data_IF_990574106747
#
_entry.id   IF_990574106747
#
_cell.length_a   1.000
_cell.length_b   1.000
_cell.length_c   1.000
_cell.angle_alpha   90.00
_cell.angle_beta   90.00
_cell.angle_gamma   90.00
#
_symmetry.space_group_name_H-M   'P 1'
#
loop_
_entity.id
_entity.type
_entity.pdbx_description
1 polymer ?
#
# COMPACT_ATOMS: atom_id res chain seq x y z
N UNK A 1 -24.78 13.49 -10.83
CA UNK A 1 -24.50 11.80 -10.53
C UNK A 1 -24.14 11.97 -8.74
N UNK A 2 -24.52 10.59 -8.58
CA UNK A 2 -23.63 10.67 -7.28
C UNK A 2 -22.42 10.95 -7.21
N UNK A 3 -22.02 11.76 -6.38
CA UNK A 3 -20.61 11.76 -5.94
C UNK A 3 -20.13 10.89 -5.54
N UNK A 4 -18.76 10.29 -6.02
CA UNK A 4 -18.22 9.87 -5.76
C UNK A 4 -16.88 9.99 -4.58
N UNK A 5 -16.59 9.46 -3.42
CA UNK A 5 -15.10 9.77 -2.75
C UNK A 5 -14.50 8.38 -3.10
N UNK A 6 -12.96 8.69 -3.49
CA UNK A 6 -12.10 7.78 -3.53
C UNK A 6 -10.63 7.80 -2.22
N UNK A 7 -10.37 6.64 -1.69
CA UNK A 7 -9.67 6.96 -0.57
C UNK A 7 -8.32 5.52 -1.07
N UNK A 8 -7.43 5.91 -0.93
CA UNK A 8 -6.18 4.77 -0.87
C UNK A 8 -5.89 4.43 0.05
N UNK A 9 -5.67 3.08 0.51
CA UNK A 9 -6.03 2.90 1.82
C UNK A 9 -4.66 1.23 2.10
N UNK A 10 -4.24 0.97 3.08
CA UNK A 10 -3.83 -0.75 3.35
C UNK A 10 -4.47 -0.88 4.30
N UNK A 11 -5.54 -0.49 5.47
CA UNK A 11 -6.02 -1.35 6.89
C UNK A 11 -5.09 -2.26 7.03
N UNK A 12 -3.87 -2.02 7.55
CA UNK A 12 -2.69 -3.05 8.25
C UNK A 12 -2.84 -2.94 9.77
N UNK A 13 -3.63 -2.82 10.66
CA UNK A 13 -5.08 -3.37 10.64
C UNK A 13 -5.87 -2.00 10.77
N UNK A 14 -7.32 -1.83 10.26
CA UNK A 14 -8.55 -1.14 10.28
C UNK A 14 -8.22 -0.58 11.80
N UNK A 15 -7.97 0.91 11.89
CA UNK A 15 -7.99 1.08 13.53
C UNK A 15 -8.78 2.84 13.02
N UNK A 16 -8.98 3.23 14.52
CA UNK A 16 -9.72 4.62 14.61
C UNK A 16 -9.46 5.40 13.67
N UNK A 17 -7.93 5.79 13.58
CA UNK A 17 -7.24 6.90 12.93
C UNK A 17 -7.87 6.76 11.19
N UNK A 18 -8.29 5.23 10.75
CA UNK A 18 -8.88 5.35 9.39
C UNK A 18 -10.12 5.69 9.81
N UNK A 19 -11.40 5.49 10.73
CA UNK A 19 -12.45 5.77 10.57
C UNK A 19 -12.80 7.26 11.20
N UNK A 20 -11.96 8.08 11.65
CA UNK A 20 -11.71 9.30 11.68
C UNK A 20 -11.37 10.04 10.17
N UNK A 21 -10.52 9.61 9.50
CA UNK A 21 -10.41 9.94 8.07
C UNK A 21 -11.75 9.98 7.29
N UNK A 22 -11.82 8.67 7.58
CA UNK A 22 -13.32 8.52 6.64
C UNK A 22 -14.32 9.35 6.90
N UNK A 23 -15.04 9.16 8.18
CA UNK A 23 -15.77 10.16 8.49
C UNK A 23 -15.66 11.63 8.42
N UNK A 24 -14.44 12.22 8.55
CA UNK A 24 -14.08 13.59 7.91
C UNK A 24 -13.87 13.65 6.18
N UNK A 25 -13.72 12.59 5.98
CA UNK A 25 -13.56 12.61 4.11
C UNK A 25 -15.07 12.64 3.58
N UNK A 26 -15.94 11.83 3.99
CA UNK A 26 -17.70 12.03 4.18
C UNK A 26 -18.03 13.47 4.31
N UNK A 27 -17.39 13.94 5.49
CA UNK A 27 -18.57 14.96 5.59
C UNK A 27 -17.82 16.00 5.23
N UNK A 28 -16.66 16.11 4.39
CA UNK A 28 -16.03 17.32 3.34
C UNK A 28 -16.84 17.13 1.90
N UNK A 29 -16.50 15.97 1.98
CA UNK A 29 -16.80 15.82 -0.07
C UNK A 29 -18.23 16.04 0.06
N UNK A 30 -19.31 15.46 0.70
CA UNK A 30 -20.49 15.26 0.65
C UNK A 30 -20.75 14.06 -0.33
N UNK A 31 -20.38 12.73 -0.30
CA UNK A 31 -20.01 11.91 -1.35
C UNK A 31 -21.31 10.81 -0.62
N UNK A 32 -21.96 10.59 -1.69
CA UNK A 32 -22.76 9.34 -2.09
C UNK A 32 -22.35 8.46 -1.62
N UNK A 33 -21.38 8.00 -2.09
CA UNK A 33 -20.74 6.29 -2.50
C UNK A 33 -19.04 6.95 -1.86
N UNK A 34 -18.39 5.87 -1.07
CA UNK A 34 -17.13 5.71 -0.79
C UNK A 34 -16.44 4.50 -1.42
N UNK A 35 -15.16 4.94 -2.24
CA UNK A 35 -14.71 3.59 -2.75
C UNK A 35 -13.11 3.84 -1.92
N UNK A 36 -12.91 2.71 -2.03
CA UNK A 36 -11.28 2.17 -1.43
C UNK A 36 -10.50 1.30 -2.26
N UNK A 37 -9.18 1.73 -2.76
CA UNK A 37 -8.22 1.26 -3.45
C UNK A 37 -7.31 0.56 -2.36
N UNK A 38 -7.42 -0.64 -2.08
CA UNK A 38 -6.89 -1.04 -1.02
C UNK A 38 -5.43 -1.76 -1.09
N UNK A 39 -3.81 -1.70 -0.68
CA UNK A 39 -3.16 -2.97 -0.97
C UNK A 39 -3.97 -4.52 -0.46
N UNK A 40 -3.23 -5.17 -1.46
CA UNK A 40 -3.19 -6.92 -1.69
C UNK A 40 -2.80 -7.42 -0.24
N UNK A 41 -2.21 -8.54 -0.44
CA UNK A 41 -1.89 -8.99 0.94
C UNK A 41 -0.64 -8.74 1.19
N UNK A 42 0.21 -8.05 1.06
CA UNK A 42 1.23 -6.97 0.92
C UNK A 42 1.58 -5.48 0.97
N UNK A 43 1.85 -4.43 1.90
CA UNK A 43 1.51 -3.28 1.73
C UNK A 43 3.15 -2.44 0.89
N UNK A 44 3.18 -1.45 0.88
CA UNK A 44 3.93 -0.11 -0.05
C UNK A 44 5.10 -0.32 0.25
N UNK A 45 5.50 -0.67 1.66
CA UNK A 45 7.21 -0.61 2.35
C UNK A 45 7.47 -2.36 2.34
N UNK A 46 6.86 -3.44 1.68
CA UNK A 46 7.00 -4.48 1.45
C UNK A 46 6.51 -5.29 2.71
N UNK A 47 5.94 -5.02 3.58
CA UNK A 47 5.59 -6.03 4.52
C UNK A 47 4.37 -6.72 4.42
N UNK A 48 4.39 -8.09 4.34
CA UNK A 48 3.03 -8.52 4.88
C UNK A 48 1.93 -8.42 5.43
N UNK A 49 0.70 -8.30 5.15
CA UNK A 49 -0.56 -7.73 5.90
C UNK A 49 -0.80 -8.56 7.00
N UNK A 50 -1.41 -7.97 7.91
CA UNK A 50 -1.28 -9.28 9.24
C UNK A 50 -2.36 -9.84 8.93
N UNK A 51 -4.14 -9.14 8.66
CA UNK A 51 -4.72 -9.85 8.28
C UNK A 51 -5.10 -9.70 6.19
N UNK A 52 -5.54 -10.79 6.04
CA UNK A 52 -5.63 -10.85 4.43
C UNK A 52 -6.37 -9.94 3.74
N UNK A 53 -6.23 -9.76 2.07
CA UNK A 53 -7.17 -9.00 1.86
C UNK A 53 -8.71 -9.08 2.20
N UNK A 54 -9.29 -10.17 1.92
CA UNK A 54 -10.62 -10.76 2.11
C UNK A 54 -10.90 -10.36 3.91
N UNK A 55 -10.49 -10.46 4.85
CA UNK A 55 -10.37 -10.14 5.95
C UNK A 55 -10.42 -8.61 6.47
N UNK A 56 -9.58 -8.41 5.82
CA UNK A 56 -9.43 -6.14 5.81
C UNK A 56 -10.44 -5.69 4.85
N UNK A 57 -11.02 -6.25 3.85
CA UNK A 57 -12.27 -5.69 2.88
C UNK A 57 -13.72 -6.00 3.86
N UNK A 58 -13.86 -7.46 4.60
CA UNK A 58 -15.29 -7.33 5.23
C UNK A 58 -14.45 -5.92 6.66
N UNK A 59 -13.77 -5.77 6.91
CA UNK A 59 -13.33 -4.43 8.12
C UNK A 59 -14.12 -3.51 7.38
N UNK A 60 -13.50 -3.16 6.44
CA UNK A 60 -13.47 -2.12 5.35
C UNK A 60 -15.26 -1.84 5.15
N UNK A 61 -15.73 -2.52 4.60
CA UNK A 61 -17.45 -2.98 4.03
C UNK A 61 -18.29 -2.14 5.58
N UNK A 62 -18.20 -2.84 6.42
CA UNK A 62 -18.15 -2.63 8.11
C UNK A 62 -18.04 -1.47 8.69
N UNK A 63 -16.98 -0.90 8.47
CA UNK A 63 -16.72 0.47 8.59
C UNK A 63 -17.63 1.75 7.47
N UNK A 64 -18.33 1.37 6.93
CA UNK A 64 -19.05 2.15 5.71
C UNK A 64 -18.23 2.45 4.67
N UNK A 65 -17.43 1.78 4.24
CA UNK A 65 -16.82 1.85 2.67
C UNK A 65 -17.68 0.86 2.20
N UNK A 66 -17.86 1.76 0.75
CA UNK A 66 -19.43 1.24 -0.19
C UNK A 66 -18.63 -0.03 -1.36
N UNK A 67 -17.63 0.26 -1.75
CA UNK A 67 -16.50 -0.79 -2.31
C UNK A 67 -14.78 -0.87 -2.29
N UNK A 68 -14.80 -1.74 -2.33
CA UNK A 68 -13.21 -1.98 -2.14
C UNK A 68 -12.70 -2.54 -3.16
N UNK A 69 -11.30 -2.26 -3.93
CA UNK A 69 -10.83 -2.87 -4.63
C UNK A 69 -9.48 -2.95 -4.41
N UNK A 70 -8.82 -4.09 -4.88
CA UNK A 70 -7.60 -4.59 -4.68
C UNK A 70 -6.46 -3.75 -5.73
N UNK A 71 -5.48 -2.85 -4.94
CA UNK A 71 -4.78 -2.35 -6.14
C UNK A 71 -3.23 -3.58 -5.93
N UNK A 72 -3.00 -3.55 -7.56
CA UNK A 72 -2.50 -5.03 -8.49
C UNK A 72 -1.10 -5.23 -7.43
N UNK A 73 -0.73 -5.90 -7.30
CA UNK A 73 0.74 -6.44 -6.40
C UNK A 73 2.04 -5.31 -7.27
N UNK A 74 1.91 -5.51 -8.51
CA UNK A 74 2.84 -4.61 -9.34
C UNK A 74 2.78 -2.97 -8.92
N UNK A 75 1.37 -2.57 -8.29
CA UNK A 75 1.77 -0.93 -7.94
C UNK A 75 1.64 -1.13 -6.24
N UNK A 76 1.39 -2.03 -5.57
CA UNK A 76 1.33 -2.08 -4.30
C UNK A 76 2.25 -1.77 -3.47
N UNK A 77 3.55 -2.74 -3.90
CA UNK A 77 4.51 -2.89 -3.40
C UNK A 77 5.61 -1.93 -3.97
N UNK A 78 5.75 -0.69 -3.84
CA UNK A 78 6.48 0.47 -5.02
C UNK A 78 6.99 1.67 -4.06
N UNK A 79 7.51 2.47 -4.64
CA UNK A 79 7.90 3.38 -4.38
C UNK A 79 6.51 4.53 -4.32
N UNK A 80 6.40 5.53 -3.43
CA UNK A 80 4.80 6.93 -3.45
C UNK A 80 4.85 6.84 -4.75
N UNK A 81 5.61 7.07 -5.91
CA UNK A 81 4.93 7.66 -7.07
C UNK A 81 4.09 6.23 -8.01
N UNK A 82 4.60 5.53 -7.95
CA UNK A 82 4.53 4.26 -9.02
C UNK A 82 3.00 3.90 -7.83
N UNK A 83 2.98 3.29 -6.43
CA UNK A 83 1.90 3.32 -5.67
C UNK A 83 0.73 4.39 -5.81
N UNK A 84 0.87 5.37 -6.01
CA UNK A 84 0.07 6.05 -6.30
C UNK A 84 -0.34 6.74 -7.74
N UNK A 85 0.40 6.47 -8.63
CA UNK A 85 0.20 6.16 -10.32
C UNK A 85 -1.18 5.08 -10.42
N UNK A 86 -0.97 3.81 -10.20
CA UNK A 86 -1.66 2.90 -9.96
C UNK A 86 -2.58 3.12 -8.60
N UNK A 87 -2.87 3.06 -7.94
CA UNK A 87 -4.06 3.82 -7.10
C UNK A 87 -4.96 4.80 -7.36
N UNK A 88 -4.26 6.26 -8.52
CA UNK A 88 -5.05 7.15 -8.31
C UNK A 88 -5.20 6.83 -10.26
N UNK A 89 -4.77 5.79 -10.73
CA UNK A 89 -5.61 5.48 -12.06
C UNK A 89 -6.61 4.85 -11.78
N UNK A 90 -6.65 4.03 -10.61
CA UNK A 90 -7.92 3.01 -10.31
C UNK A 90 -9.01 4.18 -10.00
N UNK A 91 -8.81 4.83 -8.93
CA UNK A 91 -10.22 5.77 -8.96
C UNK A 91 -10.64 6.68 -9.62
N UNK A 92 -9.66 7.25 -10.59
CA UNK A 92 -10.18 7.42 -11.51
C UNK A 92 -10.67 6.79 -12.71
N UNK A 93 -10.07 5.66 -12.87
CA UNK A 93 -11.16 4.50 -13.66
C UNK A 93 -12.90 3.87 -13.16
N UNK A 94 -12.88 4.19 -11.98
CA UNK A 94 -13.99 4.15 -10.97
C UNK A 94 -14.65 5.56 -11.25
N UNK A 95 -14.70 6.51 -11.64
CA UNK A 95 -15.13 7.81 -11.88
C UNK A 95 -14.70 8.66 -9.70
N UNK A 96 -13.98 8.55 -9.50
CA UNK A 96 -14.45 9.47 -8.21
C UNK A 96 -14.03 10.77 -8.55
N UNK A 97 -15.13 11.50 -8.35
CA UNK A 97 -14.68 12.88 -7.93
C UNK A 97 -13.73 13.65 -7.32
N UNK A 98 -13.81 12.89 -6.15
CA UNK A 98 -12.66 13.28 -5.21
C UNK A 98 -11.74 12.44 -4.36
N UNK A 99 -10.55 12.81 -4.42
CA UNK A 99 -9.67 11.71 -3.39
C UNK A 99 -9.19 12.64 -2.30
N UNK A 100 -9.68 11.84 -1.60
CA UNK A 100 -9.19 12.01 -0.21
C UNK A 100 -8.32 10.69 0.47
N UNK A 101 -6.91 11.82 1.23
CA UNK A 101 -5.65 11.62 2.10
C UNK A 101 -5.23 12.13 3.20
N UNK A 102 -4.78 11.23 3.86
CA UNK A 102 -4.51 11.64 5.42
C UNK A 102 -2.94 12.48 5.12
N UNK A 103 -2.79 13.78 5.37
CA UNK A 103 -1.71 14.25 5.41
C UNK A 103 -1.23 14.74 6.78
N UNK A 104 0.42 15.00 6.83
CA UNK A 104 0.23 16.05 8.36
C UNK A 104 0.31 17.30 8.51
N UNK A 105 0.41 17.85 7.31
CA UNK A 105 0.30 19.12 6.54
C UNK A 105 -0.83 19.28 5.48
N UNK A 106 -2.18 19.43 5.69
CA UNK A 106 -2.77 19.38 4.80
C UNK A 106 -3.19 20.61 4.33
N UNK A 107 -2.81 21.86 4.88
CA UNK A 107 -2.38 22.99 4.10
C UNK A 107 -1.53 22.99 2.97
N UNK A 108 -0.99 22.19 2.41
CA UNK A 108 0.59 22.27 2.03
C UNK A 108 0.00 22.58 0.08
N UNK A 109 0.75 23.84 -0.54
CA UNK A 109 0.33 23.60 -1.47
C UNK A 109 0.78 22.74 -2.88
N UNK A 110 0.04 21.68 -2.75
CA UNK A 110 0.18 20.09 -3.77
C UNK A 110 0.33 21.20 -5.06
N UNK A 111 -0.44 21.96 -5.61
CA UNK A 111 -0.01 22.03 -7.38
C UNK A 111 1.38 23.16 -7.08
N UNK A 112 1.57 23.84 -6.56
CA UNK A 112 2.86 24.39 -6.69
C UNK A 112 4.27 23.50 -6.60
N UNK A 113 4.10 22.41 -5.61
CA UNK A 113 4.76 21.33 -5.44
C UNK A 113 5.16 20.91 -6.56
N UNK A 114 4.27 19.99 -7.07
CA UNK A 114 3.85 19.11 -8.42
C UNK A 114 4.35 20.32 -9.57
N UNK A 115 4.10 21.59 -9.51
CA UNK A 115 4.78 22.22 -10.70
C UNK A 115 6.18 22.62 -11.12
N UNK A 116 6.91 22.50 -9.55
CA UNK A 116 8.03 22.62 -9.76
C UNK A 116 8.80 21.41 -9.09
N UNK A 117 8.13 19.96 -9.60
CA UNK A 117 8.94 18.41 -9.62
C UNK A 117 10.16 18.69 -10.33
N UNK A 118 11.02 18.18 -9.92
CA UNK A 118 12.99 17.97 -10.45
C UNK A 118 12.45 17.17 -11.63
N UNK A 119 12.75 17.37 -12.91
CA UNK A 119 12.69 16.59 -14.20
C UNK A 119 14.68 16.10 -13.72
N UNK A 120 13.93 14.57 -14.06
CA UNK A 120 15.32 13.59 -13.88
C UNK A 120 16.85 13.96 -14.30
N UNK A 121 16.48 14.84 -14.99
CA UNK A 121 17.93 15.22 -16.16
C UNK A 121 18.77 16.94 -15.13
N UNK A 122 18.20 17.16 -14.54
CA UNK A 122 18.93 18.23 -13.83
C UNK A 122 20.09 17.82 -12.62
N UNK A 123 21.03 18.98 -13.10
CA UNK A 123 22.23 18.51 -12.10
C UNK A 123 22.51 18.48 -10.78
N UNK A 124 21.37 18.78 -10.48
CA UNK A 124 21.07 18.51 -9.00
C UNK A 124 21.13 17.08 -8.51
N UNK A 125 20.69 16.13 -9.44
CA UNK A 125 20.25 14.73 -9.04
C UNK A 125 21.54 13.91 -9.57
N UNK A 126 22.93 14.51 -9.37
CA UNK A 126 24.08 13.75 -10.31
C UNK A 126 24.95 13.26 -9.15
N UNK A 127 24.08 13.91 -7.57
CA UNK A 127 25.21 13.75 -6.29
C UNK A 127 24.95 12.17 -6.14
N UNK A 128 26.00 11.72 -6.22
CA UNK A 128 26.34 10.03 -5.74
C UNK A 128 26.37 9.79 -4.59
N UNK A 129 26.61 10.98 -3.58
CA UNK A 129 26.67 10.56 -2.11
C UNK A 129 25.53 10.75 -1.00
N UNK A 130 23.77 10.92 -1.76
CA UNK A 130 23.03 11.45 -1.13
C UNK A 130 22.17 10.29 -1.90
N UNK A 131 20.90 10.35 -1.27
CA UNK A 131 19.85 9.82 -1.77
C UNK A 131 19.05 10.29 -2.19
N UNK A 132 18.15 9.37 -3.20
CA UNK A 132 17.15 10.65 -4.20
C UNK A 132 16.62 11.42 -3.94
N UNK A 133 15.49 10.38 -2.40
CA UNK A 133 14.74 11.09 -1.86
C UNK A 133 15.14 12.40 -1.24
N UNK A 134 16.56 12.50 -0.86
CA UNK A 134 17.53 13.32 0.42
C UNK A 134 17.41 14.71 -1.02
N UNK A 135 17.76 14.11 -2.17
CA UNK A 135 17.97 15.11 -3.16
C UNK A 135 16.59 15.84 -3.77
N UNK A 136 15.58 15.26 -3.96
CA UNK A 136 14.06 15.57 -3.99
C UNK A 136 13.77 16.66 -3.17
N UNK A 137 13.50 16.11 -2.07
CA UNK A 137 13.31 16.62 -0.78
C UNK A 137 13.96 18.25 -0.62
N UNK A 138 15.68 18.43 -0.75
CA UNK A 138 16.06 19.60 -0.76
C UNK A 138 16.24 20.34 -1.93
N UNK A 139 15.64 19.94 -3.34
CA UNK A 139 15.44 20.86 -4.50
C UNK A 139 14.32 21.85 -4.46
N UNK A 140 12.86 20.69 -3.88
CA UNK A 140 11.84 21.01 -3.35
C UNK A 140 11.69 22.21 -2.71
N UNK A 141 12.26 22.00 -1.28
CA UNK A 141 12.61 23.17 -0.39
C UNK A 141 13.15 23.93 -0.69
N UNK A 142 14.82 24.25 -1.47
CA UNK A 142 15.05 25.16 -2.12
C UNK A 142 14.17 26.02 -3.33
N UNK A 143 13.35 25.49 -4.29
CA UNK A 143 12.35 26.16 -5.29
C UNK A 143 10.76 26.63 -4.53
N UNK A 144 10.66 25.93 -3.76
CA UNK A 144 9.13 26.66 -2.96
C UNK A 144 8.94 26.72 -1.80
N UNK A 145 10.22 26.51 -0.56
CA UNK A 145 9.96 27.08 0.53
C UNK A 145 9.63 25.70 1.47
N UNK A 146 8.61 24.82 0.64
CA UNK A 146 8.06 23.97 1.08
C UNK A 146 8.84 22.70 1.64
N UNK A 147 8.68 22.61 3.01
CA UNK A 147 9.32 21.34 4.09
C UNK A 147 8.48 20.02 3.45
N UNK A 148 9.06 18.85 2.89
CA UNK A 148 8.27 17.56 2.43
C UNK A 148 9.21 16.51 2.85
N UNK A 149 9.05 16.47 3.97
CA UNK A 149 9.61 15.26 5.31
C UNK A 149 8.52 14.47 5.48
N UNK A 150 7.46 14.81 6.13
CA UNK A 150 6.88 13.99 6.36
C UNK A 150 6.40 12.96 5.50
N UNK A 151 6.23 11.38 6.19
CA UNK A 151 5.56 10.27 5.03
C UNK A 151 4.50 10.39 4.61
N UNK A 152 3.92 10.86 5.28
CA UNK A 152 2.01 11.06 4.62
C UNK A 152 1.81 11.88 3.59
N UNK A 153 2.74 12.99 3.68
CA UNK A 153 2.87 14.41 2.70
C UNK A 153 3.79 14.06 2.15
N UNK A 154 4.31 13.10 2.01
CA UNK A 154 5.14 12.80 0.74
C UNK A 154 4.45 11.91 -0.33
N UNK A 155 3.62 10.97 0.33
CA UNK A 155 2.23 10.39 -0.32
C UNK A 155 1.19 10.81 -0.88
N UNK A 156 1.42 11.93 -0.23
CA UNK A 156 -0.49 12.92 -0.60
C UNK A 156 0.56 13.74 -1.84
N UNK A 157 2.15 14.31 -2.15
CA UNK A 157 2.48 14.80 -2.86
C UNK A 157 2.35 13.98 -4.29
N UNK A 158 2.57 12.82 -3.72
CA UNK A 158 2.93 11.43 -5.18
C UNK A 158 0.99 11.02 -5.53
N UNK A 159 0.26 11.37 -4.71
CA UNK A 159 -1.50 11.20 -5.32
C UNK A 159 -1.50 12.59 -6.43
N UNK A 160 -1.32 13.97 -5.56
CA UNK A 160 -1.36 14.99 -6.51
C UNK A 160 -0.68 14.82 -7.75
N UNK A 161 0.27 14.72 -8.12
CA UNK A 161 1.57 14.35 -9.35
C UNK A 161 0.97 13.16 -9.72
N UNK A 162 0.00 12.38 -9.76
CA UNK A 162 -0.41 11.03 -10.60
C UNK A 162 -1.33 11.56 -10.86
N UNK A 163 -2.37 12.82 -9.70
CA UNK A 163 -3.92 12.93 -10.06
C UNK A 163 -3.66 14.33 -11.39
N UNK A 164 -2.63 14.94 -11.47
CA UNK A 164 -2.57 15.93 -12.34
C UNK A 164 -2.20 15.36 -13.84
N UNK A 165 -1.97 13.91 -14.08
CA UNK A 165 -1.26 13.21 -15.16
C UNK A 165 -2.80 12.66 -15.63
N UNK A 166 -4.04 12.78 -14.88
CA UNK A 166 -5.11 12.36 -15.48
C UNK A 166 -5.70 13.11 -16.52
N UNK A 167 -6.68 12.64 -17.49
CA UNK A 167 -7.21 13.43 -18.66
C UNK A 167 -8.44 14.47 -17.60
N UNK A 168 -8.71 13.73 -16.66
CA UNK A 168 -9.65 14.73 -16.05
C UNK A 168 -9.27 14.58 -14.36
N UNK A 169 -8.53 15.02 -13.72
CA UNK A 169 -7.88 15.46 -12.59
C UNK A 169 -9.60 15.27 -11.27
N UNK A 170 -8.92 14.51 -10.24
CA UNK A 170 -10.19 14.49 -9.02
C UNK A 170 -9.93 15.86 -8.13
N UNK A 171 -10.42 16.31 -7.12
CA UNK A 171 -10.58 16.92 -6.50
C UNK A 171 -9.56 16.58 -5.29
N UNK A 172 -8.50 16.77 -4.93
CA UNK A 172 -7.65 16.77 -3.80
C UNK A 172 -8.59 16.95 -2.31
N UNK A 173 -8.77 16.07 -1.85
CA UNK A 173 -9.50 16.50 -0.14
C UNK A 173 -8.15 15.69 0.97
N UNK A 174 -6.79 16.44 1.08
CA UNK A 174 -6.05 15.95 2.26
C UNK A 174 -6.93 16.41 3.77
N UNK A 175 -6.39 15.46 4.51
CA UNK A 175 -7.23 15.67 5.60
C UNK A 175 -6.15 15.56 6.73
N UNK A 176 -6.36 16.45 7.72
CA UNK A 176 -5.76 16.57 8.96
C UNK A 176 -5.44 15.09 9.81
N UNK A 177 -4.20 14.23 9.60
CA UNK A 177 -4.09 13.43 10.71
C UNK A 177 -4.20 13.44 12.15
N UNK A 178 -5.06 12.96 12.89
CA UNK A 178 -4.59 12.78 13.99
C UNK A 178 -4.19 11.47 14.57
N UNK A 179 -3.07 11.56 15.40
CA UNK A 179 -2.56 10.20 16.80
C UNK A 179 -1.00 10.99 16.40
N UNK A 180 -0.38 10.26 17.09
CA UNK A 180 1.01 9.88 16.95
C UNK A 180 1.95 9.95 15.77
N UNK A 181 3.30 10.46 15.80
CA UNK A 181 3.87 10.89 14.42
C UNK A 181 4.07 9.12 13.57
N UNK A 182 4.31 8.67 12.93
CA UNK A 182 4.37 7.51 12.52
C UNK A 182 5.73 7.19 12.63
N UNK A 183 6.55 7.59 13.57
CA UNK A 183 7.85 7.18 14.52
C UNK A 183 7.70 6.62 15.95
N UNK A 184 6.14 7.28 16.60
CA UNK A 184 5.78 6.82 17.74
C UNK A 184 5.23 5.36 17.76
N UNK A 185 6.53 4.78 18.76
CA UNK A 185 6.28 3.12 18.64
C UNK A 185 5.22 3.03 19.97
N UNK A 186 4.72 4.07 20.78
CA UNK A 186 3.93 3.83 22.10
C UNK A 186 2.35 4.50 21.40
N UNK A 187 1.49 3.63 22.18
CA UNK A 187 -0.16 3.89 22.20
C UNK A 187 -0.05 4.41 23.56
N UNK A 188 0.11 6.09 23.63
CA UNK A 188 -0.15 6.87 24.92
C UNK A 188 -2.01 6.62 25.77
N UNK A 189 -1.89 6.22 27.11
CA UNK A 189 -3.04 5.91 27.37
C UNK A 189 -3.94 6.77 27.00
N UNK A 190 -3.81 8.27 26.48
CA UNK A 190 -4.64 9.98 26.66
C UNK A 190 -5.25 9.55 25.03
N UNK A 191 -4.69 8.71 24.22
CA UNK A 191 -5.27 8.68 22.49
C UNK A 191 -5.91 7.57 22.21
N UNK A 192 -7.38 7.93 21.68
CA UNK A 192 -7.95 6.85 21.34
C UNK A 192 -7.16 6.13 19.41
N UNK A 193 -6.52 7.22 19.17
CA UNK A 193 -5.70 7.09 17.88
C UNK A 193 -4.43 6.24 17.94
N UNK A 194 -3.94 5.44 17.08
CA UNK A 194 -2.19 5.02 16.88
C UNK A 194 -1.84 4.75 15.72
N UNK A 195 -0.94 4.55 15.11
CA UNK A 195 -0.37 4.44 14.22
C UNK A 195 -0.55 2.65 13.69
N UNK A 196 -0.89 2.16 12.65
CA UNK A 196 -0.73 0.62 12.08
C UNK A 196 0.52 0.04 12.75
N UNK A 197 1.61 0.59 12.65
CA UNK A 197 2.67 0.22 13.11
C UNK A 197 3.06 -0.03 14.80
N UNK A 198 2.38 0.91 15.28
CA UNK A 198 2.15 0.81 16.87
C UNK A 198 1.07 -0.61 17.29
N UNK A 199 0.17 -0.24 17.00
CA UNK A 199 -0.71 -1.41 17.12
C UNK A 199 -0.13 -2.93 16.55
N UNK A 200 0.52 -3.26 15.57
CA UNK A 200 1.20 -4.30 15.42
C UNK A 200 2.47 -4.49 15.88
N UNK A 201 3.20 -3.44 16.49
CA UNK A 201 4.04 -3.78 18.14
C UNK A 201 3.12 -4.57 18.82
N UNK A 202 2.05 -4.03 19.67
CA UNK A 202 1.07 -4.41 20.68
C UNK A 202 0.64 -5.94 20.05
N UNK A 203 0.38 -6.20 18.97
CA UNK A 203 -0.32 -7.47 18.42
C UNK A 203 0.67 -8.99 18.79
N UNK A 204 1.95 -8.13 18.14
CA UNK A 204 3.45 -9.34 18.65
C UNK A 204 2.72 -9.68 19.87
N UNK A 205 2.87 -8.73 21.07
CA UNK A 205 2.36 -9.31 22.16
C UNK A 205 1.28 -9.61 23.11
N UNK A 206 0.31 -9.79 22.06
CA UNK A 206 -0.72 -9.98 22.23
C UNK A 206 -1.46 -9.05 22.91
N UNK A 207 -1.05 -7.64 23.69
CA UNK A 207 -1.63 -6.80 24.49
C UNK A 207 -2.94 -6.26 24.08
N UNK A 208 -4.32 -6.77 24.00
CA UNK A 208 -5.39 -6.67 23.58
C UNK A 208 -6.19 -5.86 24.07
N UNK A 209 -5.52 -5.63 25.77
CA UNK A 209 -6.39 -4.36 26.19
C UNK A 209 -5.65 -2.97 25.60
N UNK A 210 -4.68 -2.76 25.42
CA UNK A 210 -3.73 -1.63 24.69
C UNK A 210 -4.68 -1.34 23.40
N UNK A 211 -5.18 -2.64 22.50
CA UNK A 211 -5.31 -2.81 20.78
C UNK A 211 -7.12 -1.80 21.28
N UNK A 212 -7.58 -2.62 22.13
CA UNK A 212 -9.00 -2.60 22.19
C UNK A 212 -9.41 -0.61 22.25
N UNK A 213 -8.28 -0.16 22.96
CA UNK A 213 -8.52 0.93 22.53
C UNK A 213 -8.67 2.25 21.63
N UNK A 214 -8.00 1.57 20.56
CA UNK A 214 -7.16 2.28 19.23
C UNK A 214 -7.98 1.82 18.22
N UNK A 215 -8.51 0.59 17.96
CA UNK A 215 -9.35 -0.33 17.14
C UNK A 215 -11.00 -0.33 17.14
N UNK A 216 -11.67 -0.27 16.44
CA UNK A 216 -13.13 -0.70 16.07
C UNK A 216 -13.56 -1.90 16.72
N UNK A 217 -14.32 -2.42 17.48
CA UNK A 217 -14.51 -3.86 18.00
C UNK A 217 -14.95 -5.20 17.03
N UNK A 218 -14.93 -4.84 15.85
CA UNK A 218 -15.30 -5.64 14.13
C UNK A 218 -13.14 -5.98 14.54
N UNK A 219 -12.40 -5.26 14.09
CA UNK A 219 -11.13 -5.05 13.82
C UNK A 219 -10.80 -6.42 15.30
N UNK A 220 -10.80 -5.57 16.26
CA UNK A 220 -10.45 -6.50 17.49
C UNK A 220 -10.80 -8.17 17.49
N UNK A 221 -11.89 -8.06 17.45
CA UNK A 221 -12.47 -9.60 17.53
C UNK A 221 -12.04 -10.36 16.30
N UNK A 222 -11.45 -9.71 14.74
CA UNK A 222 -10.82 -10.41 13.60
C UNK A 222 -9.04 -11.21 14.20
N UNK A 223 -8.94 -9.77 14.58
CA UNK A 223 -7.32 -9.50 15.45
C UNK A 223 -6.99 -10.87 16.13
N UNK A 224 -8.05 -11.14 17.21
CA UNK A 224 -7.91 -11.84 18.29
C UNK A 224 -8.13 -13.41 17.67
N UNK A 225 -8.97 -13.43 16.60
CA UNK A 225 -9.14 -14.92 15.75
C UNK A 225 -8.10 -15.17 14.90
N UNK A 226 -7.42 -14.44 13.91
CA UNK A 226 -6.84 -14.44 13.05
C UNK A 226 -5.30 -14.86 13.20
N UNK A 227 -4.56 -15.70 12.84
CA UNK A 227 -3.24 -16.02 13.52
C UNK A 227 -2.24 -14.91 12.63
N UNK A 228 -1.58 -14.78 12.89
CA UNK A 228 -0.36 -13.88 12.63
C UNK A 228 0.72 -13.96 11.14
N UNK A 229 0.27 -13.53 10.37
CA UNK A 229 0.98 -13.36 9.10
C UNK A 229 2.33 -12.45 9.26
N UNK A 230 3.21 -12.80 9.34
CA UNK A 230 4.05 -11.44 9.35
C UNK A 230 5.89 -12.10 8.58
N UNK A 231 6.31 -11.49 8.61
CA UNK A 231 8.28 -11.65 7.91
C UNK A 231 8.69 -12.74 9.20
N UNK A 232 8.05 -13.23 10.32
CA UNK A 232 8.46 -14.57 10.97
C UNK A 232 7.95 -15.48 10.06
N UNK A 233 7.01 -15.54 9.65
CA UNK A 233 6.02 -16.47 8.82
C UNK A 233 6.85 -16.60 7.27
N UNK A 234 7.29 -15.83 6.72
CA UNK A 234 7.99 -15.74 5.16
C UNK A 234 9.56 -16.04 5.51
N UNK A 235 9.81 -15.35 6.27
CA UNK A 235 11.79 -15.78 6.43
C UNK A 235 12.18 -16.75 6.24
N UNK A 236 11.74 -18.09 6.35
CA UNK A 236 12.47 -19.32 5.79
C UNK A 236 12.25 -19.21 4.71
N UNK A 237 11.55 -19.31 3.87
CA UNK A 237 11.59 -19.29 2.20
C UNK A 237 12.28 -17.95 1.61
N UNK A 238 12.35 -16.97 2.22
CA UNK A 238 12.96 -15.99 2.08
C UNK A 238 14.32 -16.22 1.80
N UNK A 239 15.36 -16.95 3.15
CA UNK A 239 16.22 -16.88 3.25
C UNK A 239 16.99 -18.16 2.23
N UNK A 240 16.08 -19.17 2.24
CA UNK A 240 16.36 -20.66 1.11
C UNK A 240 16.44 -20.21 0.05
N UNK A 241 15.57 -18.86 -0.87
CA UNK A 241 15.53 -18.26 -1.88
C UNK A 241 16.95 -17.82 -2.11
N UNK A 242 17.31 -16.76 -0.91
CA UNK A 242 18.49 -16.28 -1.11
C UNK A 242 19.70 -16.98 -0.77
N UNK A 243 19.54 -17.71 -0.03
CA UNK A 243 20.90 -18.78 0.02
C UNK A 243 21.93 -20.10 -0.89
N UNK A 244 19.90 -20.30 -2.06
CA UNK A 244 20.08 -21.43 -2.92
C UNK A 244 20.07 -20.53 -4.17
N UNK A 245 20.05 -19.35 -4.64
CA UNK A 245 19.87 -18.72 -5.38
C UNK A 245 21.48 -18.79 -6.10
N UNK A 246 21.97 -18.56 -7.14
CA UNK A 246 23.51 -17.91 -7.79
C UNK A 246 23.15 -16.49 -8.37
N UNK A 247 24.16 -15.48 -7.97
CA UNK A 247 24.38 -13.86 -8.09
C UNK A 247 23.62 -13.68 -9.35
N UNK A 248 24.03 -14.42 -10.46
CA UNK A 248 23.09 -14.23 -11.72
C UNK A 248 21.35 -14.68 -11.62
N UNK A 249 20.91 -14.89 -11.03
CA UNK A 249 19.60 -15.50 -10.55
C UNK A 249 19.13 -14.23 -9.80
N UNK A 250 19.47 -13.91 -9.08
CA UNK A 250 19.65 -12.45 -8.18
C UNK A 250 19.11 -11.47 -9.07
N UNK A 251 20.13 -10.99 -9.72
CA UNK A 251 20.45 -10.13 -10.25
C UNK A 251 18.93 -9.69 -11.23
N UNK A 252 18.69 -10.79 -11.65
CA UNK A 252 17.14 -10.70 -12.89
C UNK A 252 15.89 -10.30 -12.26
N UNK A 253 16.07 -10.36 -10.78
CA UNK A 253 14.57 -10.23 -9.80
C UNK A 253 14.76 -8.55 -9.76
N UNK A 254 13.33 -8.07 -9.48
CA UNK A 254 13.27 -6.61 -9.84
C UNK A 254 13.79 -5.81 -8.81
N UNK A 255 14.55 -4.63 -8.96
CA UNK A 255 14.81 -3.69 -8.05
C UNK A 255 16.38 -4.42 -8.09
N UNK A 256 16.99 -5.12 -8.03
CA UNK A 256 18.10 -5.89 -7.58
C UNK A 256 19.12 -5.26 -8.36
N UNK A 257 19.64 -4.61 -7.83
CA UNK A 257 20.47 -3.24 -8.66
C UNK A 257 22.35 -2.90 -7.61
N UNK A 258 22.93 -2.71 -8.13
CA UNK A 258 24.24 -2.16 -7.97
C UNK A 258 25.13 -2.77 -7.36
N UNK A 259 24.72 -4.45 -7.31
CA UNK A 259 25.44 -5.57 -6.99
C UNK A 259 25.46 -5.89 -5.40
N UNK A 260 23.66 -5.19 -4.99
CA UNK A 260 23.06 -5.53 -3.75
C UNK A 260 23.05 -6.82 -3.23
N UNK A 261 22.72 -8.01 -4.70
CA UNK A 261 22.89 -9.43 -4.05
C UNK A 261 23.78 -9.68 -3.42
N UNK A 262 25.00 -9.26 -3.70
CA UNK A 262 26.00 -9.55 -2.81
C UNK A 262 26.07 -9.58 -1.17
N UNK A 263 25.51 -8.53 -1.00
CA UNK A 263 25.28 -7.89 0.37
C UNK A 263 23.93 -8.79 1.22
N UNK A 264 22.44 -8.96 0.31
CA UNK A 264 21.55 -9.66 0.85
C UNK A 264 22.10 -11.36 1.06
N UNK A 265 22.99 -12.12 0.33
CA UNK A 265 23.18 -13.39 0.47
C UNK A 265 23.89 -13.65 1.81
N UNK A 266 25.19 -12.46 2.06
CA UNK A 266 25.73 -12.46 2.83
C UNK A 266 25.14 -12.05 4.34
N UNK A 267 24.13 -11.39 4.18
CA UNK A 267 23.39 -10.69 5.27
C UNK A 267 22.60 -12.48 5.67
N UNK A 268 21.68 -12.75 4.76
CA UNK A 268 20.81 -13.69 4.74
C UNK A 268 21.80 -15.04 5.51
N UNK A 269 22.93 -15.58 5.16
CA UNK A 269 23.95 -16.46 5.73
C UNK A 269 24.09 -15.91 7.75
N UNK A 270 24.15 -15.13 8.11
CA UNK A 270 24.18 -14.60 9.42
C UNK A 270 23.36 -14.23 9.88
N UNK A 271 22.07 -14.23 9.36
CA UNK A 271 21.07 -13.39 9.81
C UNK A 271 20.09 -14.88 10.33
N UNK A 272 19.60 -14.63 11.72
CA UNK A 272 18.71 -15.34 12.78
C UNK A 272 17.16 -15.35 12.11
N UNK A 273 17.07 -14.22 12.16
CA UNK A 273 15.43 -13.18 11.68
C UNK A 273 15.52 -12.63 10.84
N UNK A 274 14.35 -12.26 10.26
CA UNK A 274 14.22 -10.71 9.54
C UNK A 274 14.58 -9.80 9.45
N UNK A 275 14.31 -9.43 11.35
CA UNK A 275 14.51 -7.98 11.81
C UNK A 275 16.35 -7.80 11.44
N UNK A 276 16.50 -9.14 11.97
CA UNK A 276 18.26 -9.04 12.29
C UNK A 276 18.98 -9.09 10.41
N UNK A 277 18.37 -9.82 9.65
CA UNK A 277 18.76 -9.60 8.64
C UNK A 277 18.57 -8.26 7.62
N UNK A 278 17.48 -7.31 7.65
CA UNK A 278 17.52 -6.15 7.71
C UNK A 278 18.22 -5.21 8.33
N UNK A 279 19.10 -5.45 9.54
CA UNK A 279 20.11 -4.37 9.96
C UNK A 279 21.49 -4.65 9.66
N UNK A 280 21.63 -6.34 9.07
CA UNK A 280 22.29 -6.72 8.48
C UNK A 280 22.85 -6.08 7.18
N UNK A 281 21.83 -6.01 6.01
CA UNK A 281 21.82 -5.38 5.15
C UNK A 281 21.40 -3.45 5.13
N UNK A 282 21.49 -3.43 6.11
CA UNK A 282 21.21 -2.11 6.15
C UNK A 282 22.49 -1.17 5.39
N UNK A 283 22.77 -0.32 5.03
CA UNK A 283 23.49 0.78 4.26
C UNK A 283 22.66 2.39 4.15
N UNK A 284 23.91 3.09 4.35
CA UNK A 284 23.19 4.65 3.66
C UNK A 284 22.34 4.77 2.65
N UNK A 285 23.02 4.28 1.58
CA UNK A 285 22.24 3.70 0.10
C UNK A 285 20.83 3.47 0.49
N UNK A 286 20.54 2.34 1.47
CA UNK A 286 19.33 1.34 0.57
C UNK A 286 18.60 1.36 2.41
N UNK A 287 18.05 2.13 2.61
CA UNK A 287 16.32 2.49 3.22
C UNK A 287 16.10 1.24 3.54
N UNK A 288 15.83 0.76 4.95
CA UNK A 288 14.88 -0.14 5.67
C UNK A 288 13.36 -0.50 4.58
N UNK A 289 12.88 0.42 4.16
CA UNK A 289 11.67 0.41 2.66
C UNK A 289 12.02 -0.34 1.62
N UNK A 290 13.08 0.10 1.16
CA UNK A 290 13.60 -0.43 -0.25
C UNK A 290 14.22 -1.81 0.15
N UNK A 291 14.89 -1.98 1.02
CA UNK A 291 15.40 -3.29 1.38
C UNK A 291 14.10 -4.29 1.64
N UNK A 292 13.26 -3.90 2.11
CA UNK A 292 11.93 -4.78 2.66
C UNK A 292 10.96 -5.02 1.44
N UNK A 293 10.48 -3.72 0.29
CA UNK A 293 10.11 -4.20 -0.63
C UNK A 293 11.15 -4.84 -1.73
N UNK A 294 12.41 -4.77 -1.71
CA UNK A 294 13.83 -6.21 -2.54
C UNK A 294 12.84 -7.88 -1.68
N UNK A 295 13.11 -7.25 -0.46
CA UNK A 295 12.89 -8.97 0.07
C UNK A 295 11.59 -9.12 -0.41
N UNK A 296 10.65 -8.37 -0.42
CA UNK A 296 9.23 -9.00 -0.86
C UNK A 296 9.34 -9.20 -2.67
N UNK A 297 10.32 -8.52 -3.58
CA UNK A 297 10.38 -9.33 -5.01
C UNK A 297 11.58 -10.38 -4.93
N UNK A 298 12.19 -10.33 -4.22
CA UNK A 298 12.82 -11.99 -4.29
C UNK A 298 11.78 -13.03 -3.59
N UNK A 299 10.83 -12.82 -2.59
CA UNK A 299 9.92 -14.21 -1.91
C UNK A 299 8.82 -13.85 -2.95
N UNK A 300 8.62 -13.29 -4.40
CA UNK A 300 7.65 -13.36 -4.95
C UNK A 300 8.15 -13.98 -6.28
N UNK A 301 9.58 -13.93 -6.30
CA UNK A 301 10.80 -14.17 -7.66
C UNK A 301 9.66 -12.73 -8.78
N UNK A 302 9.88 -12.18 -8.51
CA UNK A 302 9.19 -10.89 -9.79
C UNK A 302 10.83 -10.47 -10.35
N UNK A 303 11.00 -10.49 -11.86
CA UNK A 303 11.89 -10.19 -12.27
C UNK A 303 11.47 -8.78 -13.10
N UNK A 304 12.32 -8.33 -13.62
CA UNK A 304 12.69 -6.96 -14.43
C UNK A 304 11.57 -6.57 -15.60
N UNK A 305 11.74 -8.06 -16.54
CA UNK A 305 11.19 -8.36 -17.44
C UNK A 305 9.65 -8.17 -17.17
N UNK A 306 9.28 -9.05 -16.16
CA UNK A 306 7.90 -9.51 -15.81
C UNK A 306 6.75 -8.24 -15.87
N UNK A 307 7.15 -7.27 -15.71
CA UNK A 307 6.26 -6.25 -14.53
C UNK A 307 6.16 -4.73 -15.57
N UNK A 308 5.00 -5.15 -16.13
CA UNK A 308 4.48 -3.89 -17.10
C UNK A 308 3.58 -2.68 -15.97
N UNK A 309 4.18 -1.76 -16.53
CA UNK A 309 4.04 -1.16 -14.96
C UNK A 309 2.54 -0.01 -15.95
N UNK A 310 1.63 -0.75 -16.45
CA UNK A 310 0.40 -0.67 -17.10
C UNK A 310 -0.62 -1.00 -16.38
N UNK A 311 -1.84 -0.36 -16.18
CA UNK A 311 -2.75 -0.57 -15.61
C UNK A 311 -3.97 -1.91 -16.39
N UNK A 312 -4.05 -3.04 -16.56
CA UNK A 312 -4.86 -3.87 -17.04
C UNK A 312 -6.03 -4.38 -16.25
N UNK A 313 -6.30 -4.16 -15.23
CA UNK A 313 -8.18 -4.82 -14.54
C UNK A 313 -8.25 -3.88 -13.62
N UNK A 314 -9.68 -4.26 -12.69
CA UNK A 314 -9.71 -3.11 -12.08
C UNK A 314 -10.46 -4.80 -10.95
N UNK A 315 -9.75 -5.01 -9.79
CA UNK A 315 -10.32 -6.00 -9.16
C UNK A 315 -10.83 -5.79 -7.84
N UNK A 316 -12.16 -6.35 -7.80
CA UNK A 316 -13.27 -6.13 -7.02
C UNK A 316 -13.43 -7.20 -6.07
N UNK A 317 -12.87 -6.43 -4.80
CA UNK A 317 -12.77 -7.36 -3.17
C UNK A 317 -14.20 -7.61 -2.65
N UNK A 318 -15.09 -6.44 -2.70
CA UNK A 318 -16.46 -6.54 -2.21
C UNK A 318 -16.96 -4.82 -2.28
N UNK A 319 -18.48 -5.40 -1.57
CA UNK A 319 -18.83 -3.92 -1.61
C UNK A 319 -20.31 -4.11 -0.93
N UNK A 320 -21.00 -3.13 -0.73
CA UNK A 320 -22.55 -3.13 0.03
C UNK A 320 -23.56 -2.69 -1.52
N UNK A 321 -24.61 -2.17 -1.03
CA UNK A 321 -25.70 -1.89 -1.90
C UNK A 321 -25.64 -0.26 -2.86
N UNK A 322 -25.03 0.83 -2.08
CA UNK A 322 -24.18 1.89 -3.07
C UNK A 322 -23.08 1.42 -3.77
N UNK A 323 -22.23 0.54 -3.59
CA UNK A 323 -20.96 -0.16 -4.01
C UNK A 323 -22.00 -0.95 -5.52
N UNK A 324 -23.19 -1.50 -5.05
CA UNK A 324 -23.07 -2.17 -6.69
C UNK A 324 -24.11 -1.50 -7.38
N UNK A 325 -24.74 -0.79 -6.51
CA UNK A 325 -25.32 0.57 -7.67
C UNK A 325 -24.51 1.14 -8.62
N UNK A 326 -22.87 1.45 -8.23
CA UNK A 326 -22.24 2.00 -8.85
C UNK A 326 -21.68 1.15 -9.60
N UNK A 327 -21.15 0.42 -9.28
CA UNK A 327 -20.30 -1.10 -10.69
C UNK A 327 -21.68 -1.33 -11.51
N UNK A 328 -22.40 -1.50 -11.20
CA UNK A 328 -23.77 -1.60 -12.35
C UNK A 328 -23.79 -0.48 -13.25
N UNK A 329 -23.02 0.50 -13.40
CA UNK A 329 -23.64 2.10 -13.74
C UNK A 329 -21.96 1.45 -14.69
N UNK A 330 -21.30 1.98 -14.07
CA UNK A 330 -19.68 1.48 -14.41
C UNK A 330 -19.21 0.49 -15.67
N UNK A 331 -20.07 -0.33 -15.35
CA UNK A 331 -19.62 -1.91 -16.22
C UNK A 331 -20.08 -2.18 -17.80
N UNK A 332 -20.54 -1.06 -18.15
CA UNK A 332 -21.26 -0.45 -19.65
C UNK A 332 -19.72 0.63 -19.88
N UNK A 333 -19.67 1.28 -19.33
CA UNK A 333 -18.36 2.70 -19.84
C UNK A 333 -17.12 2.32 -19.40
N UNK A 334 -16.47 1.76 -18.06
CA UNK A 334 -15.32 1.47 -17.49
C UNK A 334 -14.21 0.90 -18.72
N UNK A 335 -13.36 1.38 -18.74
CA UNK A 335 -12.14 1.78 -19.45
C UNK A 335 -11.83 0.21 -19.51
N UNK A 336 -11.11 -0.29 -18.56
CA UNK A 336 -10.83 -1.16 -17.90
C UNK A 336 -11.66 -2.17 -17.38
N UNK A 337 -11.51 -3.79 -17.42
CA UNK A 337 -12.40 -4.69 -16.96
C UNK A 337 -12.52 -4.47 -15.81
N UNK A 338 -13.44 -5.00 -15.04
CA UNK A 338 -14.17 -4.89 -13.73
C UNK A 338 -13.99 -6.41 -13.25
N UNK A 339 -12.94 -7.09 -12.61
CA UNK A 339 -12.81 -8.21 -12.34
C UNK A 339 -13.13 -8.83 -10.87
N UNK A 340 -14.34 -9.90 -10.88
CA UNK A 340 -14.81 -10.24 -10.04
C UNK A 340 -14.45 -11.84 -9.59
N UNK A 341 -14.91 -12.28 -10.47
CA UNK A 341 -14.00 -14.12 -10.83
C UNK A 341 -12.57 -14.09 -11.23
N UNK A 342 -11.74 -14.54 -10.64
CA UNK A 342 -10.47 -15.10 -11.58
C UNK A 342 -10.19 -16.16 -11.79
N UNK A 343 -10.29 -16.52 -13.34
CA UNK A 343 -10.66 -17.46 -14.33
C UNK A 343 -9.12 -17.52 -14.48
N UNK A 344 -8.69 -19.09 -14.69
CA UNK A 344 -7.15 -19.61 -15.44
C UNK A 344 -6.86 -18.35 -16.81
N UNK A 345 -7.82 -17.98 -17.46
CA UNK A 345 -7.10 -16.75 -18.21
C UNK A 345 -6.61 -15.38 -18.14
N UNK A 346 -7.49 -15.32 -16.81
CA UNK A 346 -6.59 -13.80 -16.08
C UNK A 346 -5.70 -14.47 -15.19
N UNK A 347 -5.23 -15.75 -15.17
CA UNK A 347 -3.93 -16.15 -14.08
C UNK A 347 -2.95 -16.22 -15.18
N UNK A 348 -3.59 -16.84 -16.75
CA UNK A 348 -2.55 -17.02 -17.71
C UNK A 348 -2.17 -15.28 -18.11
N UNK A 349 -2.99 -14.33 -18.06
CA UNK A 349 -3.18 -13.21 -18.22
C UNK A 349 -2.53 -12.06 -17.16
N UNK A 350 -2.86 -10.75 -17.41
CA UNK A 350 -2.58 -9.55 -16.42
C UNK A 350 -2.33 -10.02 -15.06
N UNK A 351 -3.20 -10.91 -14.09
CA UNK A 351 -3.70 -11.04 -12.93
C UNK A 351 -2.63 -12.27 -12.40
N UNK A 352 -1.71 -12.54 -13.57
CA UNK A 352 -0.68 -13.71 -13.06
C UNK A 352 0.26 -13.38 -11.63
N UNK A 353 0.86 -12.10 -11.37
CA UNK A 353 1.52 -11.63 -10.26
C UNK A 353 0.56 -11.97 -9.01
N UNK A 354 -0.77 -11.08 -9.21
CA UNK A 354 -1.44 -10.83 -7.75
C UNK A 354 -2.17 -12.69 -7.37
N UNK A 355 -1.80 -13.21 -8.05
CA UNK A 355 -2.18 -14.65 -8.31
C UNK A 355 -1.56 -15.76 -7.66
N UNK A 356 0.11 -15.29 -8.38
CA UNK A 356 1.09 -15.72 -7.65
C UNK A 356 1.34 -15.34 -6.17
N UNK A 357 1.10 -14.26 -5.69
CA UNK A 357 1.16 -13.58 -4.48
C UNK A 357 -0.09 -14.41 -3.40
N UNK A 358 -1.03 -14.07 -3.59
CA UNK A 358 -2.41 -14.42 -3.22
C UNK A 358 -2.04 -16.13 -3.07
N UNK A 359 -1.45 -16.66 -3.69
CA UNK A 359 -1.03 -18.50 -3.28
C UNK A 359 0.39 -18.56 -2.28
N UNK A 360 1.07 -17.59 -2.55
CA UNK A 360 1.86 -17.34 -1.36
C UNK A 360 1.76 -17.25 0.03
N UNK A 361 0.55 -16.79 0.06
CA UNK A 361 -0.63 -16.36 1.21
C UNK A 361 -0.76 -17.81 1.76
N UNK A 362 -1.77 -18.34 0.83
CA UNK A 362 -1.96 -19.53 0.58
C UNK A 362 -1.77 -20.85 1.24
N UNK A 363 -0.27 -20.19 0.92
CA UNK A 363 0.71 -21.69 1.04
C UNK A 363 1.40 -22.01 2.50
N UNK A 364 1.02 -20.39 3.24
CA UNK A 364 1.47 -20.17 4.67
C UNK A 364 0.15 -20.35 5.67
N UNK A 365 -1.17 -20.09 5.00
CA UNK A 365 -2.26 -20.45 5.94
C UNK A 365 -3.49 -20.97 5.65
N UNK A 366 -3.36 -21.80 4.75
CA UNK A 366 -4.17 -23.25 3.80
C UNK A 366 -5.39 -22.41 3.43
N UNK A 367 -5.62 -21.18 3.19
CA UNK A 367 -6.57 -20.43 2.79
C UNK A 367 -6.51 -19.71 1.71
N UNK A 368 -7.62 -20.11 0.97
CA UNK A 368 -7.78 -19.55 -0.65
C UNK A 368 -7.61 -18.36 -1.03
N UNK A 369 -6.55 -17.10 -1.74
CA UNK A 369 -7.02 -16.07 -1.70
C UNK A 369 -7.69 -15.76 -3.37
N UNK A 370 -7.83 -16.41 -4.01
CA UNK A 370 -8.56 -15.99 -5.21
C UNK A 370 -9.00 -16.62 -6.08
N UNK A 371 -9.15 -17.97 -6.30
CA UNK A 371 -9.90 -18.49 -7.58
C UNK A 371 -11.32 -19.14 -6.88
N UNK A 372 -11.35 -19.25 -5.83
CA UNK A 372 -12.75 -19.90 -5.08
C UNK A 372 -13.06 -18.36 -4.53
N UNK A 373 -12.52 -17.27 -4.48
CA UNK A 373 -12.98 -15.92 -4.01
C UNK A 373 -13.68 -15.78 -4.43
N UNK A 374 -14.97 -14.93 -4.44
CA UNK A 374 -16.06 -13.98 -4.73
C UNK A 374 -16.13 -12.78 -3.98
N UNK A 375 -15.85 -11.94 -4.54
CA UNK A 375 -16.45 -10.10 -3.79
C UNK A 375 -17.22 -10.75 -2.28
N UNK A 376 -16.95 -9.80 -1.36
CA UNK A 376 -17.66 -9.80 -0.43
C UNK A 376 -19.04 -8.94 -0.78
N UNK A 377 -20.00 -9.31 -0.37
CA UNK A 377 -21.08 -8.69 -0.29
C UNK A 377 -21.66 -8.35 0.72
N UNK A 378 -22.17 -7.29 1.31
CA UNK A 378 -22.58 -6.41 2.31
C UNK A 378 -24.05 -6.03 2.18
N UNK A 379 -25.32 -6.55 2.93
CA UNK A 379 -26.42 -5.74 2.74
C UNK A 379 -26.93 -4.73 2.73
#
# INVERSE_FOLDING_TARGET
>A
MPKVLGIVAEYNPLHNGHLYQLAEAKRQSQADCVIVVMSGNFMQRGEPAWLDKWQRTELALSAGIDLVVELPAKFAVQPAHLFAKGAIQILATLGCDVVAFGAEHPDLDFDQLVANQPIQESAHFKQFNETYPTLFHDYLLATTGINLEASNDILAFAYAAANQQLKRPMALLPIQRRGSDHRDSEVSANHSVASGSAIRKLLVNRDFDRIAAVVPETTLSTLKAAPAVTWTTYWPFLRYQLLSASLAQLETVYQMTEGIEYRLQRAAEQATDFANFLQLAKTKRYTYSRLQRLATSVLWQVHTDELPGILDYVRILGFNGAGQQLLNRLKKTAPLPLITKVTPEWVAGPYWLDYRVGRLRQMVTGVDQDLTRHPIVKP
#
